data_IF_439849041094
#
_entry.id   IF_439849041094
#
_cell.length_a   1.000
_cell.length_b   1.000
_cell.length_c   1.000
_cell.angle_alpha   90.00
_cell.angle_beta   90.00
_cell.angle_gamma   90.00
#
_symmetry.space_group_name_H-M   'P 1'
#
loop_
_entity.id
_entity.type
_entity.pdbx_description
1 polymer ?
#
# COMPACT_ATOMS: atom_id res chain seq x y z
N UNK A 1 4.28 18.39 4.03
CA UNK A 1 3.89 17.36 5.00
C UNK A 1 4.38 15.62 3.73
N UNK A 2 5.24 15.24 4.51
CA UNK A 2 6.10 13.82 3.77
C UNK A 2 5.91 12.64 4.80
N UNK A 3 6.27 11.56 4.09
CA UNK A 3 6.31 10.23 4.65
C UNK A 3 8.00 9.35 4.20
N UNK A 4 8.53 9.35 5.57
CA UNK A 4 9.95 8.53 5.40
C UNK A 4 9.27 6.99 5.40
N UNK A 5 10.39 5.94 4.37
CA UNK A 5 10.32 4.25 4.00
C UNK A 5 11.77 4.03 4.23
N UNK A 6 11.79 3.53 5.12
CA UNK A 6 13.27 2.43 5.54
C UNK A 6 13.05 1.11 4.77
N UNK A 7 14.08 0.63 4.03
CA UNK A 7 14.77 0.01 3.04
C UNK A 7 15.87 -0.48 4.15
N UNK A 8 15.52 -1.59 5.09
CA UNK A 8 16.66 -2.25 5.93
C UNK A 8 17.10 -3.82 5.08
N UNK A 9 18.08 -4.11 5.23
CA UNK A 9 18.93 -5.21 4.76
C UNK A 9 17.61 -6.42 4.84
N UNK A 10 17.81 -7.48 3.85
CA UNK A 10 16.74 -8.49 3.90
C UNK A 10 17.96 -9.93 3.93
N UNK A 11 17.61 -10.83 3.89
CA UNK A 11 18.26 -11.98 3.53
C UNK A 11 19.09 -12.15 2.19
N UNK A 12 19.90 -13.00 2.00
CA UNK A 12 20.69 -13.09 0.75
C UNK A 12 21.48 -14.35 1.38
N UNK A 13 21.23 -15.49 0.15
CA UNK A 13 22.22 -16.52 -0.15
C UNK A 13 23.47 -16.04 -0.89
N UNK A 14 23.78 -14.95 -1.85
CA UNK A 14 24.65 -14.88 -2.41
C UNK A 14 25.60 -13.79 -1.94
N UNK A 15 25.47 -13.13 -0.82
CA UNK A 15 26.80 -12.45 0.32
C UNK A 15 27.09 -13.25 0.83
N UNK A 16 28.24 -12.64 1.46
CA UNK A 16 29.43 -13.73 2.14
C UNK A 16 28.28 -13.60 3.88
N UNK A 17 28.15 -12.92 4.08
CA UNK A 17 27.69 -12.20 5.15
C UNK A 17 26.05 -12.99 5.52
N UNK A 18 25.36 -13.02 4.93
CA UNK A 18 23.99 -14.04 4.28
C UNK A 18 23.05 -12.79 4.57
N UNK A 19 23.60 -11.67 4.47
CA UNK A 19 22.87 -9.88 4.30
C UNK A 19 23.21 -9.61 2.92
N UNK A 20 21.88 -8.83 2.68
CA UNK A 20 21.81 -7.67 0.90
C UNK A 20 21.38 -6.55 1.81
N UNK A 21 21.70 -5.43 1.36
CA UNK A 21 20.74 -4.13 1.37
C UNK A 21 19.88 -4.33 0.59
N UNK A 22 18.45 -3.79 1.05
CA UNK A 22 17.63 -3.84 0.48
C UNK A 22 17.93 -2.25 -0.75
N UNK A 23 17.80 -2.32 -2.16
CA UNK A 23 17.23 -1.53 -3.18
C UNK A 23 16.62 -0.60 -3.12
N UNK A 24 16.63 0.88 -2.90
CA UNK A 24 15.94 1.56 -3.48
C UNK A 24 14.95 1.65 -4.42
N UNK A 25 13.23 2.21 -4.69
CA UNK A 25 12.97 2.16 -5.40
C UNK A 25 13.25 2.88 -6.55
N UNK A 26 13.09 2.53 -7.81
CA UNK A 26 13.53 3.30 -9.01
C UNK A 26 12.75 4.49 -8.96
N UNK A 27 10.87 3.92 -9.32
CA UNK A 27 9.91 5.01 -9.00
C UNK A 27 8.95 4.22 -8.36
N UNK A 28 7.91 4.63 -8.61
CA UNK A 28 6.94 5.07 -7.93
C UNK A 28 5.62 3.40 -8.23
N UNK A 29 5.91 3.21 -9.20
CA UNK A 29 5.02 2.40 -10.19
C UNK A 29 4.56 0.68 -9.57
N UNK A 30 5.43 0.20 -8.57
CA UNK A 30 5.41 -1.08 -7.73
C UNK A 30 4.14 -1.23 -6.61
N UNK A 31 3.83 -2.45 -6.67
CA UNK A 31 2.57 -2.51 -6.05
C UNK A 31 2.59 -1.91 -4.72
N UNK A 32 4.14 -2.10 -4.11
CA UNK A 32 3.73 -1.30 -2.98
C UNK A 32 4.29 0.17 -2.39
N UNK A 33 4.89 0.15 -3.67
CA UNK A 33 5.54 1.88 -3.60
C UNK A 33 4.14 2.49 -4.16
N UNK A 34 3.10 1.95 -4.54
CA UNK A 34 1.76 2.26 -4.81
C UNK A 34 0.85 2.78 -3.55
N UNK A 35 1.16 1.31 -2.61
CA UNK A 35 0.75 1.77 -1.66
C UNK A 35 0.83 2.92 -0.47
N UNK A 36 2.47 3.12 -1.13
CA UNK A 36 2.75 4.26 -0.05
C UNK A 36 1.99 5.53 -0.73
N UNK A 37 2.09 5.80 -1.95
CA UNK A 37 1.65 6.68 -2.99
C UNK A 37 0.05 6.82 -2.11
N UNK A 38 -0.71 5.60 -2.00
CA UNK A 38 -2.23 6.09 -1.86
C UNK A 38 -2.16 6.80 -0.37
N UNK A 39 -1.02 5.99 0.83
CA UNK A 39 -0.81 6.67 2.20
C UNK A 39 -0.25 8.59 1.83
N UNK A 40 0.48 8.57 1.18
CA UNK A 40 0.46 10.29 1.40
C UNK A 40 -0.52 10.79 0.37
N UNK A 41 -1.06 10.39 -0.32
CA UNK A 41 -2.76 10.78 -1.06
C UNK A 41 -3.71 11.13 0.11
N UNK A 42 -4.31 10.38 1.22
CA UNK A 42 -4.65 10.30 2.31
C UNK A 42 -4.25 11.54 3.50
N UNK A 43 -2.90 11.49 3.59
CA UNK A 43 -2.17 12.55 4.27
C UNK A 43 -2.52 13.82 3.70
N UNK A 44 -2.13 13.82 2.36
CA UNK A 44 -2.70 15.64 1.79
C UNK A 44 -3.79 15.64 1.87
N UNK A 45 -5.23 15.08 1.71
CA UNK A 45 -6.46 14.88 1.84
C UNK A 45 -6.74 15.80 3.24
N UNK A 46 -6.37 14.91 3.85
CA UNK A 46 -6.46 15.54 5.36
C UNK A 46 -5.95 17.02 5.92
N UNK A 47 -4.81 17.39 4.89
CA UNK A 47 -3.74 18.36 5.76
C UNK A 47 -4.29 19.37 4.32
N UNK A 48 -5.03 19.76 3.73
CA UNK A 48 -5.66 20.51 3.14
C UNK A 48 -4.87 20.71 2.14
N UNK A 49 -4.80 19.88 1.19
CA UNK A 49 -3.91 19.73 0.04
C UNK A 49 -2.60 20.19 -0.07
N UNK A 50 -2.11 19.88 1.12
CA UNK A 50 -0.84 20.66 0.88
C UNK A 50 0.65 19.75 0.19
N UNK A 51 1.49 20.51 -0.48
CA UNK A 51 2.84 20.06 -1.09
C UNK A 51 3.10 18.34 -0.20
N UNK A 52 3.26 17.24 -0.73
CA UNK A 52 3.57 16.18 -0.66
C UNK A 52 5.00 15.45 -0.64
N UNK A 53 5.97 14.91 -0.43
CA UNK A 53 7.12 14.06 -0.41
C UNK A 53 7.46 12.92 -0.16
N UNK A 54 7.85 11.99 -0.59
CA UNK A 54 8.69 10.18 0.36
C UNK A 54 9.69 10.36 -0.13
N UNK A 55 10.24 9.83 1.28
CA UNK A 55 11.50 9.25 1.56
C UNK A 55 11.66 8.26 1.51
N UNK A 56 12.39 7.16 0.53
CA UNK A 56 12.93 5.88 0.76
C UNK A 56 14.51 6.28 1.29
N UNK A 57 14.91 5.54 2.57
CA UNK A 57 16.43 5.45 3.02
C UNK A 57 16.59 3.93 3.01
N UNK A 58 17.88 3.52 2.28
CA UNK A 58 18.61 2.21 2.98
C UNK A 58 19.95 3.04 3.68
N UNK A 59 20.44 1.58 4.05
CA UNK A 59 22.28 2.16 4.77
C UNK A 59 22.73 3.18 4.60
N UNK A 60 23.24 2.99 2.94
CA UNK A 60 24.14 3.83 2.33
C UNK A 60 23.43 5.32 1.25
N UNK A 61 22.01 4.79 1.23
CA UNK A 61 21.39 6.43 0.22
C UNK A 61 20.09 6.49 0.77
N UNK A 62 19.72 7.94 -0.21
CA UNK A 62 18.25 7.75 -0.11
C UNK A 62 17.69 8.00 -1.29
N UNK A 63 16.51 7.91 -1.58
CA UNK A 63 15.50 8.37 -2.35
C UNK A 63 14.16 9.50 -2.48
N UNK A 64 14.07 10.61 -3.09
CA UNK A 64 13.19 11.05 -2.47
C UNK A 64 12.76 12.10 -4.01
N UNK A 65 10.94 11.51 -3.56
CA UNK A 65 10.05 11.92 -4.41
C UNK A 65 8.97 12.59 -4.23
N UNK A 66 9.09 13.61 -5.18
CA UNK A 66 7.88 14.89 -4.64
C UNK A 66 7.63 15.24 -5.98
N UNK A 67 6.55 16.43 -6.03
CA UNK A 67 5.43 16.74 -7.44
C UNK A 67 6.49 17.42 -8.81
N UNK A 68 7.65 17.69 -8.71
CA UNK A 68 9.08 18.65 -9.75
C UNK A 68 9.83 16.78 -10.16
N UNK A 69 9.70 16.25 -9.76
CA UNK A 69 10.52 14.69 -9.88
C UNK A 69 9.66 13.66 -10.03
N UNK A 70 8.62 13.17 -10.17
CA UNK A 70 7.61 12.40 -10.01
C UNK A 70 6.48 12.66 -10.44
N UNK A 71 5.96 11.96 -11.07
CA UNK A 71 4.36 12.13 -11.68
C UNK A 71 3.38 11.31 -10.97
N UNK A 72 3.21 9.94 -10.16
CA UNK A 72 2.45 9.64 -9.23
C UNK A 72 2.85 10.52 -7.64
N UNK A 73 3.43 11.73 -7.42
CA UNK A 73 3.58 12.91 -6.08
C UNK A 73 2.94 13.96 -7.00
N UNK A 74 2.15 14.66 -8.31
CA UNK A 74 1.64 15.39 -8.34
C UNK A 74 0.44 15.91 -7.74
N UNK A 75 -0.38 17.01 -7.38
CA UNK A 75 -1.77 16.81 -7.05
C UNK A 75 -2.74 16.44 -7.72
N UNK A 76 -2.62 16.26 -8.97
CA UNK A 76 -3.34 15.95 -9.73
C UNK A 76 -3.86 14.39 -9.85
N UNK A 77 -2.69 13.64 -9.78
CA UNK A 77 -2.50 12.03 -9.43
C UNK A 77 -3.25 11.68 -7.93
N UNK A 78 -2.50 12.33 -6.96
CA UNK A 78 -3.30 12.19 -5.86
C UNK A 78 -4.64 12.45 -5.04
N UNK A 79 -4.94 13.39 -6.34
CA UNK A 79 -6.57 13.54 -6.03
C UNK A 79 -7.31 12.24 -6.76
N UNK A 80 -6.69 11.84 -7.57
CA UNK A 80 -7.20 10.98 -8.45
C UNK A 80 -7.18 9.48 -7.42
N UNK A 81 -6.23 9.37 -6.85
CA UNK A 81 -5.83 8.13 -6.04
C UNK A 81 -7.11 8.26 -4.97
N UNK A 82 -7.23 9.25 -4.42
CA UNK A 82 -8.49 9.69 -3.14
C UNK A 82 -9.87 9.37 -4.15
N UNK A 83 -10.12 9.61 -5.53
CA UNK A 83 -11.63 9.55 -6.20
C UNK A 83 -11.37 8.24 -5.76
N UNK A 84 -10.53 7.46 -6.23
CA UNK A 84 -10.96 5.99 -6.56
C UNK A 84 -10.56 5.01 -5.12
N UNK A 85 -10.28 5.73 -4.63
CA UNK A 85 -10.40 5.16 -2.60
C UNK A 85 -11.79 5.39 -2.28
N UNK A 86 -11.87 6.65 -2.49
CA UNK A 86 -13.67 7.11 -2.21
C UNK A 86 -14.45 5.88 -2.76
N UNK A 87 -14.23 6.02 -4.27
CA UNK A 87 -15.54 5.01 -5.30
C UNK A 87 -15.47 3.61 -4.66
N UNK A 88 -14.17 2.80 -4.07
CA UNK A 88 -14.04 1.51 -3.42
C UNK A 88 -14.53 1.27 -1.96
N UNK A 89 -14.38 2.43 -1.36
CA UNK A 89 -15.48 2.67 -0.09
C UNK A 89 -16.51 2.24 -0.60
N UNK A 90 -16.86 2.92 -1.16
CA UNK A 90 -18.70 3.24 -1.62
C UNK A 90 -19.12 1.78 -2.15
N UNK A 91 -18.58 1.47 -2.77
CA UNK A 91 -18.91 -0.74 -3.34
C UNK A 91 -18.84 -0.84 -2.52
N UNK A 92 -17.31 -0.98 -1.14
CA UNK A 92 -17.78 -1.97 -0.57
C UNK A 92 -18.64 -1.50 0.94
N UNK A 93 -19.23 -0.62 0.73
CA UNK A 93 -20.84 0.00 2.07
C UNK A 93 -21.87 -0.33 1.14
N UNK A 94 -22.15 -0.53 -0.39
CA UNK A 94 -23.04 -1.05 -1.21
C UNK A 94 -23.19 -2.28 -0.83
N UNK A 95 -22.13 -3.12 -0.74
CA UNK A 95 -22.23 -4.57 -0.54
C UNK A 95 -22.67 -5.50 0.65
N UNK A 96 -22.04 -4.13 1.69
CA UNK A 96 -22.19 -4.57 3.12
C UNK A 96 -23.55 -4.41 3.24
N UNK A 97 -24.39 -3.22 2.79
CA UNK A 97 -26.00 -2.83 2.55
C UNK A 97 -26.46 -3.88 2.11
N UNK A 98 -25.98 -4.54 1.30
CA UNK A 98 -27.01 -6.11 0.69
C UNK A 98 -26.91 -7.37 1.09
N UNK A 99 -25.89 -7.49 1.87
CA UNK A 99 -25.90 -9.03 2.97
C UNK A 99 -26.55 -8.60 4.25
N UNK A 100 -27.23 -9.61 4.53
CA UNK A 100 -27.80 -9.50 5.86
C UNK A 100 -27.30 -10.73 6.87
N UNK A 101 -26.42 -11.15 6.18
CA UNK A 101 -25.96 -12.45 7.23
C UNK A 101 -24.23 -12.48 6.96
N UNK A 102 -22.98 -13.18 7.21
CA UNK A 102 -22.27 -13.07 6.99
C UNK A 102 -22.01 -14.02 5.85
N UNK A 103 -22.37 -14.97 5.66
CA UNK A 103 -22.43 -15.82 4.62
C UNK A 103 -22.53 -15.58 3.22
N UNK A 104 -23.82 -14.91 3.51
CA UNK A 104 -24.77 -14.38 2.06
C UNK A 104 -23.03 -12.48 1.70
N UNK A 105 -22.52 -12.13 2.64
CA UNK A 105 -21.38 -11.20 2.04
C UNK A 105 -20.24 -11.90 1.89
N UNK A 106 -19.85 -12.94 2.50
CA UNK A 106 -18.53 -14.11 1.74
C UNK A 106 -18.83 -14.29 0.28
N UNK A 107 -19.94 -14.51 -0.24
CA UNK A 107 -20.89 -14.62 -1.57
C UNK A 107 -20.78 -13.36 -2.37
N UNK A 108 -20.69 -12.43 -1.98
CA UNK A 108 -20.62 -11.41 -2.46
C UNK A 108 -19.07 -10.41 -2.93
N UNK A 109 -18.12 -11.18 -1.80
CA UNK A 109 -16.74 -10.38 -1.79
C UNK A 109 -15.84 -11.74 -2.30
N UNK A 110 -15.27 -10.94 -2.99
CA UNK A 110 -13.62 -12.31 -3.20
C UNK A 110 -12.48 -11.71 -2.61
N UNK A 111 -11.92 -11.73 -1.45
CA UNK A 111 -10.55 -11.39 -0.95
C UNK A 111 -9.61 -11.75 -2.19
N UNK A 112 -8.64 -10.49 -2.18
CA UNK A 112 -7.41 -10.58 -2.58
C UNK A 112 -6.01 -11.11 -1.86
N UNK A 113 -5.96 -12.50 -1.99
CA UNK A 113 -5.33 -13.46 -0.68
C UNK A 113 -3.75 -13.10 -0.55
N UNK A 114 -3.25 -12.19 -1.77
CA UNK A 114 -1.81 -11.63 -1.66
C UNK A 114 -2.18 -10.16 -1.04
N UNK A 115 -2.71 -9.91 -0.21
CA UNK A 115 -2.66 -8.78 0.81
C UNK A 115 -2.60 -8.77 2.14
N UNK A 116 -1.50 -7.93 2.40
CA UNK A 116 -0.97 -8.12 3.34
C UNK A 116 -0.86 -7.96 5.02
N UNK A 117 -2.54 -7.77 5.04
CA UNK A 117 -3.52 -8.07 6.34
C UNK A 117 -3.85 -9.63 6.47
N UNK A 118 -3.69 -10.24 5.32
CA UNK A 118 -3.74 -11.84 5.16
C UNK A 118 -2.47 -12.59 6.33
N UNK A 119 -1.18 -12.01 5.83
CA UNK A 119 0.13 -12.66 6.67
C UNK A 119 0.56 -12.58 7.89
N UNK A 120 -0.35 -11.83 8.26
CA UNK A 120 0.08 -11.43 9.93
C UNK A 120 -1.69 -11.59 10.83
N UNK A 121 -1.79 -12.00 11.87
CA UNK A 121 -0.79 -12.94 12.54
C UNK A 121 -0.47 -14.47 11.94
N UNK A 122 0.49 -15.14 12.16
CA UNK A 122 0.72 -16.43 11.39
C UNK A 122 0.05 -17.25 11.15
N UNK A 123 -0.64 -17.83 10.33
CA UNK A 123 -1.79 -18.78 10.31
C UNK A 123 -3.45 -18.08 10.24
N UNK A 124 -3.06 -17.19 10.11
CA UNK A 124 -4.81 -16.47 9.57
C UNK A 124 -5.16 -16.54 7.99
N UNK A 125 -3.91 -16.62 7.20
CA UNK A 125 -4.43 -17.02 5.63
C UNK A 125 -5.05 -18.18 5.64
N UNK A 126 -4.38 -19.05 6.47
CA UNK A 126 -5.02 -20.73 6.57
C UNK A 126 -6.22 -20.93 7.05
N UNK A 127 -6.62 -20.19 8.12
CA UNK A 127 -7.93 -19.96 9.15
C UNK A 127 -8.35 -19.12 7.63
N UNK A 128 -8.44 -18.12 6.91
CA UNK A 128 -9.43 -17.00 6.28
C UNK A 128 -9.65 -18.28 4.95
N UNK A 129 -8.84 -18.88 3.86
CA UNK A 129 -8.70 -19.95 3.55
C UNK A 129 -10.06 -21.04 4.15
N UNK A 130 -9.66 -21.55 4.97
CA UNK A 130 -11.12 -22.30 5.76
C UNK A 130 -12.46 -21.96 5.53
N UNK A 131 -12.37 -20.57 5.71
CA UNK A 131 -13.59 -20.06 6.36
C UNK A 131 -14.31 -19.48 4.41
N UNK A 132 -13.56 -19.18 3.79
CA UNK A 132 -14.24 -18.70 2.21
C UNK A 132 -14.00 -19.93 1.30
N UNK A 133 -14.38 -21.49 1.47
CA UNK A 133 -14.63 -22.28 0.80
C UNK A 133 -15.87 -22.40 -0.19
#
# INVERSE_FOLDING_TARGET
>A
RGDLKTKWSKRSKTTKSGWAQNSLPKNLTGRWEQANVAQVAGFRALNGGLPCWLLYVNKSDYRLFHQYNCDEMKPDYLDDVIRETERQNAVTEKMLSLADTTDELMELISPEWDELCWQEPPGYLEEAHGIWK
#
